data_IF_889186090463
#
_entry.id   IF_889186090463
#
_cell.length_a   1.000
_cell.length_b   1.000
_cell.length_c   1.000
_cell.angle_alpha   90.00
_cell.angle_beta   90.00
_cell.angle_gamma   90.00
#
_symmetry.space_group_name_H-M   'P 1'
#
loop_
_entity.id
_entity.type
_entity.pdbx_description
1 polymer ?
#
# COMPACT_ATOMS: atom_id res chain seq x y z
N UNK A 1 -10.08 -21.05 -25.22
CA UNK A 1 -11.15 -21.23 -23.89
C UNK A 1 -10.26 -19.78 -23.09
N UNK A 2 -11.19 -19.09 -22.40
CA UNK A 2 -10.53 -18.12 -21.38
C UNK A 2 -10.00 -18.80 -20.15
N UNK A 3 -8.77 -18.98 -20.53
CA UNK A 3 -8.21 -19.24 -19.04
C UNK A 3 -8.12 -17.84 -17.92
N UNK A 4 -8.91 -17.83 -16.83
CA UNK A 4 -9.29 -16.95 -15.60
C UNK A 4 -7.91 -16.67 -15.16
N UNK A 5 -7.60 -15.79 -15.19
CA UNK A 5 -5.96 -15.31 -14.36
C UNK A 5 -6.42 -15.92 -12.51
N UNK A 6 -5.52 -16.75 -12.59
CA UNK A 6 -4.97 -16.99 -11.13
C UNK A 6 -4.44 -16.41 -10.18
N UNK A 7 -3.98 -16.09 -9.11
CA UNK A 7 -3.94 -15.30 -8.20
C UNK A 7 -3.15 -16.00 -7.09
N UNK A 8 -1.84 -16.01 -7.35
CA UNK A 8 -0.76 -16.71 -6.22
C UNK A 8 -0.50 -15.88 -5.06
N UNK A 9 -0.85 -16.34 -4.06
CA UNK A 9 -0.10 -15.23 -2.55
C UNK A 9 0.96 -15.66 -2.55
N UNK A 10 1.98 -14.20 -2.38
CA UNK A 10 2.83 -14.15 -2.42
C UNK A 10 3.25 -14.20 -0.73
N UNK A 11 4.39 -14.06 -0.22
CA UNK A 11 4.61 -14.37 0.90
C UNK A 11 6.34 -13.70 1.16
N UNK A 12 5.66 -12.92 2.42
CA UNK A 12 7.22 -11.60 3.31
C UNK A 12 7.43 -12.45 4.38
N UNK A 13 8.62 -12.63 4.86
CA UNK A 13 9.18 -13.57 5.98
C UNK A 13 10.07 -13.08 6.51
N UNK A 14 10.16 -13.05 8.07
CA UNK A 14 11.34 -12.95 8.44
C UNK A 14 11.60 -13.67 9.95
N UNK A 15 12.55 -13.91 10.36
CA UNK A 15 13.57 -14.43 11.62
C UNK A 15 13.66 -13.24 12.89
N UNK A 16 12.90 -13.22 13.65
CA UNK A 16 13.20 -12.73 14.60
C UNK A 16 13.94 -13.74 15.58
N UNK A 17 15.53 -13.05 16.31
CA UNK A 17 16.26 -13.73 17.54
C UNK A 17 16.39 -13.02 18.82
N UNK A 18 15.87 -13.70 19.70
CA UNK A 18 15.90 -13.10 20.86
C UNK A 18 16.43 -13.71 21.81
N UNK A 19 17.84 -13.00 22.83
CA UNK A 19 18.36 -13.51 23.40
C UNK A 19 17.84 -14.25 24.16
N UNK A 20 17.71 -15.23 25.35
CA UNK A 20 16.74 -15.79 26.36
C UNK A 20 17.27 -14.52 27.77
N UNK A 21 18.68 -14.78 27.65
CA UNK A 21 19.42 -13.48 28.92
C UNK A 21 18.19 -11.94 28.80
N UNK A 22 18.20 -11.56 28.03
CA UNK A 22 17.41 -10.42 27.43
C UNK A 22 15.79 -10.57 27.66
N UNK A 23 15.18 -11.49 27.40
CA UNK A 23 13.94 -11.95 28.06
C UNK A 23 14.58 -12.16 29.40
N UNK A 24 14.93 -13.01 29.93
CA UNK A 24 15.05 -13.02 31.39
C UNK A 24 15.07 -11.80 32.35
N UNK A 25 16.65 -11.07 31.65
CA UNK A 25 16.74 -9.78 32.67
C UNK A 25 16.05 -8.27 32.47
N UNK A 26 15.92 -8.31 31.49
CA UNK A 26 15.01 -6.59 31.01
C UNK A 26 13.39 -6.71 30.25
N UNK A 27 12.50 -7.85 31.22
CA UNK A 27 11.43 -7.95 30.82
C UNK A 27 10.29 -6.93 31.48
N UNK A 28 10.77 -6.48 32.43
CA UNK A 28 10.25 -5.13 33.08
C UNK A 28 10.59 -3.73 32.76
N UNK A 29 9.99 -2.60 32.77
CA UNK A 29 8.11 -2.70 33.07
C UNK A 29 7.58 -3.24 31.67
N UNK A 30 8.66 -3.23 30.93
CA UNK A 30 8.33 -3.78 29.18
C UNK A 30 8.57 -5.06 29.09
N UNK A 31 7.61 -5.79 28.81
CA UNK A 31 7.93 -6.90 27.69
C UNK A 31 8.82 -6.53 26.46
N UNK A 32 10.24 -7.11 26.37
CA UNK A 32 11.00 -6.99 25.56
C UNK A 32 10.32 -8.27 24.34
N UNK A 33 9.68 -9.34 24.74
CA UNK A 33 9.69 -9.99 23.33
C UNK A 33 8.54 -9.46 22.47
N UNK A 34 7.63 -9.06 23.08
CA UNK A 34 6.36 -8.67 22.61
C UNK A 34 6.89 -7.32 21.92
N UNK A 35 7.62 -6.22 22.61
CA UNK A 35 8.32 -5.07 21.62
C UNK A 35 9.04 -5.50 20.36
N UNK A 36 10.15 -6.35 20.39
CA UNK A 36 10.47 -6.91 19.30
C UNK A 36 9.73 -7.60 18.42
N UNK A 37 8.49 -8.51 18.87
CA UNK A 37 7.51 -8.93 17.57
C UNK A 37 6.92 -7.98 17.10
N UNK A 38 6.56 -6.62 17.60
CA UNK A 38 5.27 -5.71 17.77
C UNK A 38 6.35 -5.11 16.15
N UNK A 39 7.64 -4.81 16.60
CA UNK A 39 8.53 -3.89 15.69
C UNK A 39 8.61 -4.63 14.45
N UNK A 40 8.57 -5.84 14.75
CA UNK A 40 9.30 -6.90 13.45
C UNK A 40 8.06 -7.01 12.47
N UNK A 41 7.03 -7.06 13.29
CA UNK A 41 5.58 -6.94 12.63
C UNK A 41 4.82 -5.83 11.43
N UNK A 42 5.33 -4.68 12.22
CA UNK A 42 5.31 -3.34 11.70
C UNK A 42 5.98 -3.34 10.35
N UNK A 43 7.69 -3.46 10.66
CA UNK A 43 8.24 -3.46 9.70
C UNK A 43 7.51 -4.62 8.53
N UNK A 44 7.59 -5.93 8.76
CA UNK A 44 7.04 -6.51 7.86
C UNK A 44 6.05 -6.31 7.05
N UNK A 45 4.35 -5.14 7.70
CA UNK A 45 3.49 -4.53 7.02
C UNK A 45 3.68 -3.79 6.44
N UNK A 46 4.95 -2.90 6.58
CA UNK A 46 5.50 -1.74 5.39
C UNK A 46 6.17 -2.48 4.20
N UNK A 47 6.23 -3.53 4.18
CA UNK A 47 7.22 -4.73 3.50
C UNK A 47 6.24 -4.99 2.64
N UNK A 48 5.19 -5.80 3.25
CA UNK A 48 3.98 -6.07 2.70
C UNK A 48 2.99 -4.65 2.16
N UNK A 49 3.02 -3.46 2.41
CA UNK A 49 2.58 -2.34 1.69
C UNK A 49 3.70 -2.71 0.11
N UNK A 50 4.72 -2.14 0.43
CA UNK A 50 5.61 -1.88 -0.49
C UNK A 50 5.56 -3.03 -2.05
N UNK A 51 5.34 -4.22 -1.42
CA UNK A 51 4.75 -5.42 -2.66
C UNK A 51 3.28 -5.49 -3.15
N UNK A 52 2.57 -5.27 -2.34
CA UNK A 52 0.90 -4.52 -3.13
C UNK A 52 0.93 -3.89 -3.98
N UNK A 53 2.00 -2.49 -3.87
CA UNK A 53 2.13 -1.25 -5.07
C UNK A 53 3.39 -1.83 -5.77
N UNK A 54 4.31 -2.59 -5.94
CA UNK A 54 5.13 -2.27 -6.53
C UNK A 54 5.89 -3.77 -7.07
N UNK A 55 4.93 -5.19 -6.39
CA UNK A 55 5.62 -6.45 -7.01
C UNK A 55 4.77 -6.14 -8.58
N UNK A 56 5.78 -6.81 -9.91
CA UNK A 56 5.61 -7.61 -10.75
C UNK A 56 4.91 -8.05 -11.20
N UNK A 57 4.28 -8.79 -10.52
CA UNK A 57 3.01 -9.96 -10.76
C UNK A 57 2.05 -9.61 -10.24
N UNK A 58 1.52 -9.22 -9.01
CA UNK A 58 -0.04 -8.44 -8.55
C UNK A 58 0.22 -7.24 -7.98
N UNK A 59 1.65 -6.36 -8.02
CA UNK A 59 1.03 -5.45 -7.80
C UNK A 59 0.48 -4.27 -8.35
N UNK A 60 -0.06 -3.10 -7.98
CA UNK A 60 -0.90 -2.18 -8.15
C UNK A 60 -0.65 -1.18 -9.53
N UNK A 61 0.64 -0.94 -9.59
CA UNK A 61 1.48 -0.67 -10.59
C UNK A 61 1.29 -1.11 -11.80
N UNK A 62 1.92 -2.48 -11.89
CA UNK A 62 1.91 -3.15 -12.73
C UNK A 62 0.49 -4.40 -13.58
N UNK A 63 0.05 -3.75 -12.28
CA UNK A 63 -1.31 -4.32 -13.00
C UNK A 63 -2.61 -3.82 -12.96
N UNK A 64 -2.07 -2.25 -13.74
CA UNK A 64 -2.56 -1.56 -14.30
C UNK A 64 -3.44 -1.78 -15.51
N UNK A 65 -4.32 -1.94 -16.17
CA UNK A 65 -4.65 -1.90 -17.66
C UNK A 65 -4.35 -0.98 -18.31
N UNK A 66 -3.77 -1.21 -19.56
CA UNK A 66 -2.95 0.46 -20.76
C UNK A 66 -3.89 1.03 -21.03
N UNK A 67 -5.11 0.62 -20.72
CA UNK A 67 -6.12 1.92 -21.41
C UNK A 67 -6.93 2.72 -19.71
N UNK A 68 -5.89 1.92 -19.18
CA UNK A 68 -6.56 2.73 -17.54
C UNK A 68 -5.05 3.80 -16.88
N UNK A 69 -4.13 4.17 -18.28
CA UNK A 69 -2.94 4.88 -17.63
C UNK A 69 -3.21 6.24 -18.51
N UNK A 70 -2.82 7.05 -17.87
CA UNK A 70 -2.63 8.65 -18.08
C UNK A 70 -1.85 9.07 -17.86
N UNK A 71 -1.01 9.96 -18.98
CA UNK A 71 -0.33 10.76 -18.81
C UNK A 71 -0.32 12.16 -18.44
N UNK A 72 0.32 12.85 -17.83
CA UNK A 72 -0.12 14.22 -17.27
C UNK A 72 0.01 15.19 -18.79
N UNK A 73 -0.48 16.01 -18.54
CA UNK A 73 -0.51 17.14 -19.89
C UNK A 73 0.49 17.75 -19.80
N UNK A 74 0.93 18.65 -18.76
CA UNK A 74 1.79 19.96 -18.88
C UNK A 74 3.24 18.87 -17.83
N UNK A 75 3.22 17.91 -17.20
CA UNK A 75 4.20 17.34 -16.00
C UNK A 75 3.80 17.34 -14.45
N UNK A 76 3.76 18.67 -13.96
CA UNK A 76 2.63 18.76 -12.71
C UNK A 76 1.33 18.35 -12.58
N UNK A 77 0.79 17.20 -11.26
CA UNK A 77 -0.21 17.11 -11.88
C UNK A 77 -1.23 18.74 -11.41
N UNK A 78 -2.23 18.69 -12.61
CA UNK A 78 -3.01 19.62 -12.44
C UNK A 78 -4.49 19.62 -11.83
N UNK A 79 -5.47 19.88 -11.52
CA UNK A 79 -7.28 19.95 -11.31
C UNK A 79 -7.49 19.09 -12.77
N UNK A 80 -7.50 19.19 -13.60
CA UNK A 80 -7.81 18.43 -15.08
C UNK A 80 -7.32 17.02 -15.06
N UNK A 81 -5.75 16.72 -14.90
CA UNK A 81 -5.25 15.04 -14.73
C UNK A 81 -6.24 14.49 -14.24
N UNK A 82 -6.47 15.30 -12.82
CA UNK A 82 -7.26 14.41 -11.40
C UNK A 82 -8.72 14.45 -11.88
N UNK A 83 -9.33 15.10 -12.86
CA UNK A 83 -10.89 14.74 -13.43
C UNK A 83 -10.57 14.29 -14.66
N UNK A 84 -9.86 13.99 -15.14
CA UNK A 84 -10.00 12.77 -16.39
C UNK A 84 -9.43 11.51 -15.86
N UNK A 85 -8.34 11.15 -14.72
CA UNK A 85 -8.39 10.01 -14.16
C UNK A 85 -9.79 9.68 -13.28
N UNK A 86 -10.39 10.68 -12.08
CA UNK A 86 -11.80 10.15 -12.25
C UNK A 86 -12.44 9.89 -13.23
N UNK A 87 -12.66 10.34 -13.87
CA UNK A 87 -13.94 10.46 -14.94
C UNK A 87 -13.84 9.21 -16.06
N UNK A 88 -12.24 8.06 -15.89
CA UNK A 88 -12.22 7.11 -16.58
C UNK A 88 -13.06 5.94 -15.40
N UNK A 89 -13.84 6.60 -14.61
CA UNK A 89 -14.03 5.38 -13.89
C UNK A 89 -15.04 5.79 -12.53
N UNK A 90 -15.98 5.07 -12.60
CA UNK A 90 -17.38 4.71 -11.44
C UNK A 90 -16.81 4.40 -9.89
N UNK A 91 -17.34 5.25 -9.05
CA UNK A 91 -17.37 4.74 -7.70
C UNK A 91 -15.82 4.53 -7.47
N UNK A 92 -15.19 5.79 -7.46
CA UNK A 92 -13.72 5.40 -7.10
C UNK A 92 -13.42 6.08 -5.69
N UNK A 93 -13.24 5.26 -4.33
CA UNK A 93 -13.02 5.15 -3.17
C UNK A 93 -12.00 6.47 -2.56
N UNK A 94 -10.98 6.39 -3.23
CA UNK A 94 -9.57 7.08 -2.95
C UNK A 94 -8.46 7.39 -4.22
N UNK A 95 -7.97 8.16 -4.26
CA UNK A 95 -6.90 8.45 -4.44
C UNK A 95 -5.09 7.68 -3.71
N UNK A 96 -4.66 7.52 -4.44
CA UNK A 96 -3.02 7.07 -3.70
C UNK A 96 -2.02 7.85 -4.29
N UNK A 97 -1.73 8.41 -3.74
CA UNK A 97 -0.63 9.33 -4.20
C UNK A 97 1.15 9.05 -3.18
N UNK A 98 2.18 9.67 -3.85
CA UNK A 98 3.32 9.88 -2.90
C UNK A 98 3.12 11.08 -2.97
N UNK A 99 3.50 11.58 -1.26
CA UNK A 99 3.51 12.53 -0.08
C UNK A 99 3.69 13.99 -1.90
N UNK A 100 4.61 13.86 -2.18
CA UNK A 100 5.76 14.99 -3.18
C UNK A 100 4.25 15.02 -4.59
N UNK A 101 3.70 14.69 -4.71
CA UNK A 101 2.58 14.56 -5.70
C UNK A 101 1.55 15.13 -5.36
N UNK A 102 0.98 15.29 -4.01
CA UNK A 102 -0.44 15.27 -3.29
C UNK A 102 0.31 17.25 -3.26
N UNK A 103 1.69 17.08 -2.54
CA UNK A 103 1.98 18.71 -2.59
C UNK A 103 2.05 19.29 -4.45
N UNK A 104 2.65 18.37 -5.14
CA UNK A 104 2.62 19.01 -6.13
C UNK A 104 1.46 19.64 -6.91
N UNK A 105 0.19 18.70 -6.51
CA UNK A 105 -1.44 18.98 -6.91
C UNK A 105 -1.87 20.20 -6.12
N UNK A 106 -1.65 20.04 -4.73
CA UNK A 106 -1.79 21.42 -3.93
C UNK A 106 -1.21 22.60 -4.41
N UNK A 107 0.12 22.56 -5.32
CA UNK A 107 0.78 23.82 -5.75
C UNK A 107 -0.18 24.26 -7.07
N UNK A 108 -0.59 23.18 -8.09
CA UNK A 108 -0.79 23.71 -9.15
C UNK A 108 -2.56 24.23 -8.86
N UNK A 109 -3.08 23.73 -7.75
CA UNK A 109 -4.95 24.01 -6.85
C UNK A 109 -4.48 25.41 -7.05
N UNK A 110 -3.39 26.02 -5.97
CA UNK A 110 -3.08 27.46 -5.65
C UNK A 110 -2.90 28.28 -6.49
N UNK A 111 -1.98 27.75 -7.33
CA UNK A 111 -1.85 28.63 -8.62
C UNK A 111 -2.88 28.91 -9.97
N UNK A 112 -3.82 28.14 -9.47
CA UNK A 112 -5.12 28.25 -10.17
C UNK A 112 -6.27 28.97 -9.46
N UNK A 113 -5.91 29.52 -7.98
CA UNK A 113 -7.11 29.87 -7.00
C UNK A 113 -7.80 28.60 -7.00
N UNK A 114 -7.82 27.18 -6.38
CA UNK A 114 -8.54 26.39 -6.29
C UNK A 114 -8.43 26.10 -5.27
N UNK A 115 -8.75 25.74 -3.98
CA UNK A 115 -8.73 25.36 -2.89
C UNK A 115 -9.33 23.65 -2.72
N UNK A 116 -8.76 22.80 -2.82
CA UNK A 116 -9.24 21.44 -2.52
C UNK A 116 -10.15 21.40 -1.25
N UNK A 117 -11.09 20.38 -1.29
CA UNK A 117 -12.18 20.34 -0.19
C UNK A 117 -11.17 19.05 0.65
N UNK A 118 -11.97 18.61 2.03
CA UNK A 118 -11.44 17.63 2.56
C UNK A 118 -12.51 16.75 2.91
N UNK A 119 -11.90 15.30 2.93
CA UNK A 119 -12.48 14.46 3.27
C UNK A 119 -12.08 14.00 4.75
N UNK A 120 -13.64 12.77 5.47
CA UNK A 120 -12.77 12.35 6.63
C UNK A 120 -12.84 11.41 6.77
N UNK A 121 -11.63 10.78 6.78
CA UNK A 121 -10.99 9.03 6.64
C UNK A 121 -11.05 8.00 7.18
N UNK A 122 -11.54 7.24 8.18
CA UNK A 122 -10.86 6.46 9.71
C UNK A 122 -10.70 7.78 10.60
N UNK A 123 -11.96 8.73 11.25
CA UNK A 123 -11.85 10.09 11.94
C UNK A 123 -10.81 10.84 11.46
N UNK A 124 -9.78 10.98 10.43
CA UNK A 124 -9.06 11.54 10.29
C UNK A 124 -9.58 12.56 8.71
N UNK A 125 -8.70 13.78 9.07
CA UNK A 125 -9.23 14.70 7.88
C UNK A 125 -7.82 14.42 6.44
N UNK A 126 -8.41 14.22 5.66
CA UNK A 126 -7.64 14.35 4.35
C UNK A 126 -7.86 15.06 3.14
N UNK A 127 -6.73 15.57 2.30
CA UNK A 127 -7.49 16.43 1.21
C UNK A 127 -8.03 16.00 0.64
N UNK A 128 -9.53 15.81 -0.60
CA UNK A 128 -10.12 15.39 -1.25
C UNK A 128 -9.85 16.04 -2.66
N UNK A 129 -10.02 15.61 -3.65
CA UNK A 129 -10.78 15.99 -4.97
C UNK A 129 -11.77 15.64 -5.84
N UNK A 130 -13.14 16.40 -5.45
CA UNK A 130 -14.56 15.88 -5.97
C UNK A 130 -14.74 15.25 -4.97
N UNK A 131 -15.05 15.30 -3.53
CA UNK A 131 -15.17 14.22 -2.48
C UNK A 131 -14.53 13.37 -2.42
N UNK A 132 -13.57 12.81 -2.96
CA UNK A 132 -12.58 11.62 -3.11
C UNK A 132 -11.62 11.85 -2.36
N UNK A 133 -10.96 11.28 -1.12
CA UNK A 133 -9.68 11.53 -0.37
C UNK A 133 -8.71 11.16 -1.09
N UNK A 134 -7.48 11.60 -0.87
CA UNK A 134 -6.14 11.38 -1.51
C UNK A 134 -5.24 11.52 -0.28
N UNK A 135 -4.85 9.68 -0.59
CA UNK A 135 -4.29 8.83 0.52
C UNK A 135 -2.88 9.05 0.24
N UNK A 136 -2.00 9.71 0.99
CA UNK A 136 -0.54 9.06 0.84
C UNK A 136 -0.10 7.89 1.28
N UNK A 137 1.02 7.46 -0.08
CA UNK A 137 1.96 5.96 0.16
C UNK A 137 3.26 6.91 -0.17
N UNK A 138 3.94 6.12 0.47
CA UNK A 138 5.70 6.32 0.07
C UNK A 138 6.10 5.21 -0.64
N UNK A 139 5.55 4.43 -0.72
CA UNK A 139 5.66 2.93 -1.57
C UNK A 139 5.59 3.19 -3.10
N UNK A 140 4.92 4.35 -3.28
CA UNK A 140 4.80 4.98 -4.80
C UNK A 140 6.46 5.52 -5.12
N UNK A 141 6.81 5.05 -6.38
CA UNK A 141 8.70 5.41 -6.54
C UNK A 141 8.53 6.67 -7.66
N UNK A 142 9.01 7.65 -6.66
CA UNK A 142 10.19 8.88 -7.32
C UNK A 142 10.86 8.81 -7.96
N UNK A 143 10.96 8.63 -9.57
CA UNK A 143 12.11 7.79 -10.46
C UNK A 143 13.30 9.01 -10.10
N UNK A 144 14.39 8.55 -10.81
CA UNK A 144 15.60 9.63 -11.20
C UNK A 144 15.41 11.33 -11.77
N UNK A 145 14.02 11.29 -12.65
CA UNK A 145 14.46 12.48 -13.70
C UNK A 145 12.88 13.03 -12.36
N UNK A 146 12.56 13.04 -11.33
CA UNK A 146 11.76 13.38 -10.50
C UNK A 146 9.53 13.21 -11.09
N UNK A 147 9.68 12.38 -11.38
CA UNK A 147 8.21 11.41 -11.60
C UNK A 147 7.84 10.71 -11.13
N UNK A 148 6.60 10.49 -10.32
CA UNK A 148 5.64 9.81 -10.01
C UNK A 148 4.44 9.33 -10.75
N UNK A 149 3.47 8.31 -9.50
CA UNK A 149 2.56 7.89 -10.18
C UNK A 149 1.42 8.38 -9.54
N UNK A 150 0.24 8.89 -9.87
CA UNK A 150 -0.83 8.74 -8.49
C UNK A 150 -2.06 7.57 -9.47
N UNK A 151 -2.23 6.75 -8.27
CA UNK A 151 -3.58 5.83 -8.42
C UNK A 151 -4.63 6.48 -8.05
N UNK A 152 -5.56 5.77 -8.80
CA UNK A 152 -7.16 6.23 -8.03
C UNK A 152 -8.06 4.31 -8.35
N UNK A 153 -8.62 4.39 -7.45
CA UNK A 153 -9.04 3.07 -6.42
C UNK A 153 -10.32 2.73 -6.44
N UNK A 154 -11.22 1.93 -7.04
CA UNK A 154 -12.32 1.38 -6.93
C UNK A 154 -11.82 0.26 -6.19
N UNK A 155 -12.83 -0.16 -4.87
CA UNK A 155 -12.48 -1.37 -4.18
C UNK A 155 -13.68 -2.10 -3.38
N UNK A 156 -13.86 -3.30 -3.20
CA UNK A 156 -14.07 -4.35 -2.64
C UNK A 156 -14.97 -5.03 -3.66
N UNK A 157 -15.31 -6.09 -3.49
CA UNK A 157 -16.29 -7.12 -3.98
C UNK A 157 -17.26 -6.82 -4.90
N UNK A 158 -18.30 -6.35 -3.95
CA UNK A 158 -19.71 -5.76 -4.62
C UNK A 158 -19.47 -4.65 -5.47
N UNK A 159 -18.41 -4.06 -5.16
CA UNK A 159 -18.26 -2.88 -6.75
C UNK A 159 -17.42 -3.51 -8.00
N UNK A 160 -17.27 -4.79 -7.77
CA UNK A 160 -15.88 -5.37 -8.82
C UNK A 160 -15.02 -4.35 -8.48
N UNK A 161 -14.31 -4.28 -7.34
CA UNK A 161 -13.03 -3.45 -7.04
C UNK A 161 -12.06 -3.77 -6.92
N UNK A 162 -10.68 -3.52 -6.39
CA UNK A 162 -9.62 -3.81 -6.25
C UNK A 162 -9.83 -4.53 -4.43
N UNK A 163 -9.54 -5.64 -5.13
CA UNK A 163 -9.54 -6.11 -3.46
C UNK A 163 -7.88 -7.14 -2.88
N UNK A 164 -8.00 -7.14 -1.88
CA UNK A 164 -6.15 -8.12 -1.21
C UNK A 164 -7.00 -9.34 -0.90
N UNK A 165 -5.99 -10.15 -1.14
CA UNK A 165 -5.95 -11.50 -1.18
C UNK A 165 -5.25 -11.99 0.34
N UNK A 166 -5.71 -12.95 1.13
CA UNK A 166 -4.82 -13.10 2.23
C UNK A 166 -5.74 -14.64 2.67
N UNK A 167 -5.02 -16.16 3.01
CA UNK A 167 -5.75 -16.54 3.74
C UNK A 167 -6.73 -16.77 4.50
N UNK A 168 -7.72 -17.29 4.89
CA UNK A 168 -8.97 -17.23 5.61
C UNK A 168 -8.84 -17.72 7.09
N UNK A 169 -7.90 -18.93 6.98
CA UNK A 169 -7.09 -19.41 8.35
C UNK A 169 -5.73 -19.71 8.35
N UNK A 170 -4.53 -19.60 9.28
CA UNK A 170 -3.53 -19.77 8.87
C UNK A 170 -3.35 -20.96 10.63
N UNK A 171 -2.38 -22.12 10.93
CA UNK A 171 -1.61 -21.97 11.61
C UNK A 171 -1.40 -21.10 12.32
N UNK A 172 -1.19 -21.24 13.75
CA UNK A 172 -0.02 -19.75 14.68
C UNK A 172 -0.62 -18.51 14.04
N UNK A 173 -2.02 -18.36 13.74
CA UNK A 173 -2.21 -17.20 13.20
C UNK A 173 -1.94 -16.09 14.65
N UNK A 174 -1.26 -14.69 14.06
CA UNK A 174 -1.14 -13.86 15.38
C UNK A 174 -2.49 -13.00 15.11
N UNK A 175 -2.11 -12.49 13.73
CA UNK A 175 -3.26 -11.57 13.27
C UNK A 175 -3.63 -12.24 11.48
N UNK A 176 -4.42 -10.95 10.97
CA UNK A 176 -5.37 -12.06 9.98
C UNK A 176 -4.60 -11.45 8.27
N UNK A 177 -3.89 -13.08 7.99
CA UNK A 177 -2.98 -13.15 7.24
C UNK A 177 -1.47 -13.17 7.30
N UNK A 178 -1.08 -13.41 8.89
CA UNK A 178 0.24 -13.35 9.26
C UNK A 178 0.24 -14.23 10.40
N UNK A 179 1.18 -15.23 10.46
CA UNK A 179 1.14 -15.94 11.80
C UNK A 179 2.98 -16.29 12.48
N UNK A 180 2.77 -16.86 13.76
CA UNK A 180 4.43 -16.37 13.90
C UNK A 180 4.70 -17.90 14.65
N UNK A 181 6.28 -18.44 14.43
CA UNK A 181 6.05 -19.87 14.79
C UNK A 181 7.63 -19.72 15.27
N UNK A 182 7.49 -20.50 16.69
CA UNK A 182 8.71 -20.81 17.35
C UNK A 182 9.83 -22.05 16.89
N UNK A 183 10.54 -21.36 16.33
CA UNK A 183 11.48 -22.22 15.87
C UNK A 183 12.75 -22.92 16.77
N UNK A 184 12.76 -22.77 17.96
CA UNK A 184 13.78 -23.43 18.74
C UNK A 184 14.72 -22.34 18.99
N UNK A 185 15.22 -22.56 20.56
CA UNK A 185 16.73 -22.18 20.72
C UNK A 185 18.10 -22.56 20.74
N UNK A 186 18.55 -22.20 20.14
CA UNK A 186 20.21 -22.64 19.87
C UNK A 186 21.17 -22.81 21.16
N UNK A 187 22.37 -23.36 20.75
CA UNK A 187 23.55 -23.52 21.69
C UNK A 187 23.80 -22.07 22.34
N UNK A 188 23.26 -21.08 21.63
CA UNK A 188 23.89 -19.96 22.64
C UNK A 188 22.65 -19.30 23.17
N UNK A 189 21.94 -20.05 23.94
CA UNK A 189 20.33 -19.52 24.32
C UNK A 189 19.81 -18.19 23.49
N UNK A 190 20.19 -18.30 22.29
CA UNK A 190 18.98 -17.62 21.37
C UNK A 190 17.59 -18.26 20.86
N UNK A 191 16.78 -17.83 20.98
CA UNK A 191 15.26 -17.83 20.65
C UNK A 191 14.86 -17.59 19.61
N UNK A 192 14.44 -18.23 18.20
CA UNK A 192 14.48 -17.67 17.09
C UNK A 192 12.56 -17.79 16.85
N UNK A 193 12.47 -16.95 16.18
CA UNK A 193 10.70 -16.84 15.96
C UNK A 193 10.68 -16.15 14.45
N UNK A 194 9.74 -17.51 13.31
CA UNK A 194 9.58 -17.24 12.18
C UNK A 194 8.34 -16.22 11.88
N UNK A 195 8.17 -15.16 11.34
CA UNK A 195 7.25 -14.49 11.08
C UNK A 195 6.86 -14.33 9.43
N UNK A 196 5.56 -14.51 9.24
CA UNK A 196 5.23 -15.07 7.78
C UNK A 196 3.53 -13.92 7.72
N UNK A 197 3.44 -12.95 6.69
CA UNK A 197 2.46 -12.42 5.95
C UNK A 197 2.07 -13.14 4.69
N UNK A 198 1.08 -13.39 4.49
CA UNK A 198 0.83 -13.97 3.32
C UNK A 198 -0.13 -12.83 2.51
N UNK A 199 0.03 -12.33 1.59
CA UNK A 199 -0.80 -11.30 0.57
C UNK A 199 -0.77 -11.52 -0.88
N UNK A 200 -1.66 -10.97 -1.67
CA UNK A 200 -1.65 -10.79 -3.18
C UNK A 200 -2.60 -9.48 -2.92
N UNK A 201 -2.97 -9.03 -3.81
CA UNK A 201 -3.76 -8.02 -4.64
C UNK A 201 -4.47 -8.44 -5.84
N UNK A 202 -5.74 -8.45 -6.58
CA UNK A 202 -6.65 -8.64 -7.54
C UNK A 202 -7.34 -7.30 -7.90
N UNK A 203 -7.49 -6.96 -9.28
CA UNK A 203 -8.10 -6.03 -9.85
C UNK A 203 -9.32 -7.18 -10.66
N UNK A 204 -10.18 -6.55 -9.96
CA UNK A 204 -11.42 -7.49 -10.70
C UNK A 204 -11.82 -7.63 -12.14
N UNK A 205 -11.74 -6.08 -12.29
CA UNK A 205 -11.95 -5.66 -13.37
C UNK A 205 -11.29 -4.40 -14.15
N UNK A 206 -10.86 -4.15 -15.11
CA UNK A 206 -9.68 -3.25 -15.79
C UNK A 206 -9.97 -2.03 -15.50
N UNK A 207 -11.22 -1.42 -15.26
CA UNK A 207 -11.68 0.23 -14.98
C UNK A 207 -11.69 0.10 -13.52
N UNK A 208 -11.64 -0.65 -12.54
CA UNK A 208 -11.10 0.04 -10.92
C UNK A 208 -10.26 0.20 -10.74
N UNK A 209 -9.07 0.10 -11.37
CA UNK A 209 -7.85 1.05 -10.91
C UNK A 209 -7.48 1.42 -12.38
N UNK A 210 -6.77 2.79 -12.27
CA UNK A 210 -6.26 3.95 -12.62
C UNK A 210 -4.97 4.42 -12.45
N UNK A 211 -4.24 4.53 -13.07
CA UNK A 211 -2.96 4.95 -13.34
C UNK A 211 -2.68 6.56 -14.00
N UNK A 212 -2.00 7.31 -13.10
CA UNK A 212 -2.11 9.13 -14.01
C UNK A 212 -0.29 8.77 -13.75
N UNK A 213 0.36 8.13 -15.08
CA UNK A 213 1.87 8.68 -14.82
C UNK A 213 2.61 9.84 -15.25
N UNK A 214 4.06 9.97 -15.12
CA UNK A 214 4.44 10.91 -15.60
C UNK A 214 4.06 12.44 -14.75
N UNK A 215 4.01 12.08 -13.54
CA UNK A 215 3.75 13.30 -12.47
C UNK A 215 4.37 13.35 -11.90
N UNK A 216 5.21 14.96 -12.36
CA UNK A 216 6.36 15.93 -11.99
C UNK A 216 5.95 16.31 -10.53
N UNK A 217 6.95 15.53 -9.45
CA UNK A 217 6.79 16.38 -7.86
C UNK A 217 7.18 17.67 -7.85
N UNK A 218 8.49 18.13 -9.13
CA UNK A 218 8.95 19.41 -8.44
C UNK A 218 10.38 18.94 -7.78
N UNK A 219 11.42 19.81 -8.24
CA UNK A 219 12.45 19.35 -6.98
C UNK A 219 12.08 20.42 -5.93
#
# INVERSE_FOLDING_TARGET
DPSPREYDLAVAQTVLHVHNRVTDLYNHPINQLEQQLRLTIEALRERQEHELINNTDFGLLHNTDLNQRLTTRTGPPTPLDLDDLLCRRRKTRFFLAHPHAIAAFGRQCTTRRIYPDTAVLDGKRVIAWRGVPILPCDKIPITTTGTTTILAMRTGEDDAGVIGLRPKTLPDQYQPGLNIRHMGTNERAITSYLISAYHSAAVLVPDALGALDDVQVGR
#
